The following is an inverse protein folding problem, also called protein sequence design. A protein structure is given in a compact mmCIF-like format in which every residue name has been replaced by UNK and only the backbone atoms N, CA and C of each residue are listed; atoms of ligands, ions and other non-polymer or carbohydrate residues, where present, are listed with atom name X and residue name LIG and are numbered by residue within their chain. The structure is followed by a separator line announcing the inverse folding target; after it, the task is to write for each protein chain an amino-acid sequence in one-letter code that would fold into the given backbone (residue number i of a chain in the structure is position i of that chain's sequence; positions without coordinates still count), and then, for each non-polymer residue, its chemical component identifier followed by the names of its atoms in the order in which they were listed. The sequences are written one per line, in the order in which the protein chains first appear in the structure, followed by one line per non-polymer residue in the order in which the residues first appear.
data_IF_960646688083
#
_entry.id   IF_960646688083
#
_cell.length_a   1.000
_cell.length_b   1.000
_cell.length_c   1.000
_cell.angle_alpha   90.00
_cell.angle_beta   90.00
_cell.angle_gamma   90.00
#
_symmetry.space_group_name_H-M   'P 1'
#
loop_
_entity.id
_entity.type
_entity.pdbx_description
1 polymer ?
#
# COMPACT_ATOMS: atom_id res chain seq x y z
N UNK A 1 2.72 17.24 -4.77
CA UNK A 1 2.80 17.99 -3.13
C UNK A 1 1.40 19.03 -2.53
N UNK A 2 0.55 19.40 -3.71
CA UNK A 2 -0.16 20.51 -3.07
C UNK A 2 -1.71 19.84 -3.06
N UNK A 3 -2.34 18.35 -3.90
CA UNK A 3 -3.86 18.03 -3.54
C UNK A 3 -4.46 17.42 -2.68
N UNK A 4 -3.55 17.04 -1.30
CA UNK A 4 -4.04 16.06 -0.54
C UNK A 4 -4.23 17.07 0.67
N UNK A 5 -4.07 18.43 1.23
CA UNK A 5 -4.42 19.23 1.94
C UNK A 5 -5.30 20.15 1.98
N UNK A 6 -6.23 19.89 0.80
CA UNK A 6 -7.30 20.72 1.05
C UNK A 6 -8.78 20.47 1.65
N UNK A 7 -8.49 19.28 2.17
CA UNK A 7 -10.12 18.82 2.38
C UNK A 7 -10.14 19.44 4.30
N UNK A 8 -9.89 19.65 4.66
CA UNK A 8 -9.81 19.67 6.39
C UNK A 8 -9.64 21.04 6.77
N UNK A 9 -10.57 21.65 6.63
CA UNK A 9 -11.35 23.16 7.28
C UNK A 9 -12.42 23.16 7.80
N UNK A 10 -12.99 23.57 9.18
CA UNK A 10 -13.56 23.17 10.07
C UNK A 10 -15.01 23.21 10.42
N UNK A 11 -15.76 22.69 10.52
CA UNK A 11 -17.24 23.35 11.11
C UNK A 11 -17.95 22.58 11.88
N UNK A 12 -17.36 22.63 12.89
CA UNK A 12 -18.68 22.13 14.01
C UNK A 12 -18.18 23.16 15.04
N UNK A 13 -19.31 23.81 15.17
CA UNK A 13 -19.15 25.16 16.09
C UNK A 13 -19.72 24.62 17.39
N UNK A 14 -19.60 25.18 18.93
CA UNK A 14 -19.85 24.79 19.86
C UNK A 14 -22.10 24.94 20.03
N UNK A 15 -22.20 26.30 19.14
CA UNK A 15 -23.80 25.69 19.08
C UNK A 15 -24.61 25.04 18.25
N UNK A 16 -23.68 24.08 17.61
CA UNK A 16 -23.97 22.57 16.96
C UNK A 16 -24.28 21.33 18.02
N UNK A 17 -22.95 21.16 18.74
CA UNK A 17 -23.25 20.45 19.83
C UNK A 17 -24.00 20.46 20.96
N UNK A 18 -24.47 21.70 21.20
CA UNK A 18 -25.27 22.03 22.40
C UNK A 18 -26.70 21.59 21.64
N UNK A 19 -27.10 21.79 20.42
CA UNK A 19 -28.48 21.53 19.71
C UNK A 19 -28.11 19.93 19.56
N UNK A 20 -27.80 19.12 18.88
CA UNK A 20 -27.59 18.14 18.84
C UNK A 20 -28.08 17.18 20.64
N UNK A 21 -27.54 17.66 21.96
CA UNK A 21 -27.74 17.44 22.88
C UNK A 21 -29.29 17.82 23.09
N UNK A 22 -29.45 18.94 23.34
CA UNK A 22 -31.38 19.52 23.72
C UNK A 22 -32.07 18.77 22.95
N UNK A 23 -31.72 18.32 21.51
CA UNK A 23 -33.14 17.25 20.65
C UNK A 23 -33.05 16.15 21.23
N UNK A 24 -32.29 15.42 22.13
CA UNK A 24 -32.58 14.06 23.10
C UNK A 24 -33.54 13.80 23.51
N UNK A 25 -34.55 14.69 23.82
CA UNK A 25 -36.10 14.86 23.97
C UNK A 25 -37.11 14.36 22.81
N UNK A 26 -36.91 14.16 22.10
CA UNK A 26 -37.69 13.95 20.70
C UNK A 26 -37.55 12.62 20.48
N UNK A 27 -38.02 11.40 20.80
CA UNK A 27 -38.12 10.51 20.24
C UNK A 27 -38.99 10.15 19.05
N UNK A 28 -38.13 10.32 17.73
CA UNK A 28 -38.05 10.14 16.46
C UNK A 28 -37.42 10.30 15.62
N UNK A 29 -36.50 9.83 15.91
CA UNK A 29 -35.25 10.18 14.26
C UNK A 29 -34.93 8.41 13.88
N UNK A 30 -36.15 7.73 13.62
CA UNK A 30 -35.58 6.37 12.60
C UNK A 30 -35.98 7.21 11.03
N UNK A 31 -34.88 7.77 10.78
CA UNK A 31 -34.11 7.66 9.25
C UNK A 31 -33.48 6.94 9.27
N UNK A 32 -33.74 5.82 8.36
CA UNK A 32 -32.11 5.33 8.29
C UNK A 32 -31.07 5.78 6.80
N UNK A 33 -30.57 7.08 7.34
CA UNK A 33 -29.24 7.58 6.79
C UNK A 33 -28.39 6.55 7.03
N UNK A 34 -27.61 6.68 5.60
CA UNK A 34 -26.80 5.24 4.83
C UNK A 34 -25.60 6.12 5.77
N UNK A 35 -25.28 5.72 7.13
CA UNK A 35 -24.26 6.70 7.59
C UNK A 35 -22.72 6.54 6.46
N UNK A 36 -22.58 7.76 6.08
CA UNK A 36 -21.44 7.65 5.18
C UNK A 36 -19.80 7.45 6.56
N UNK A 37 -18.73 6.97 6.04
CA UNK A 37 -17.63 6.80 6.74
C UNK A 37 -17.24 8.48 7.56
N UNK A 38 -17.83 9.51 7.40
CA UNK A 38 -17.35 10.30 8.34
C UNK A 38 -18.22 10.52 9.30
N UNK A 39 -19.48 10.37 9.49
CA UNK A 39 -20.14 9.86 10.09
C UNK A 39 -19.93 9.16 11.47
N UNK A 40 -19.45 7.64 10.58
CA UNK A 40 -18.82 7.16 12.00
C UNK A 40 -17.64 6.87 12.42
N UNK A 41 -16.68 7.78 11.68
CA UNK A 41 -15.54 8.60 12.39
C UNK A 41 -15.80 9.19 13.00
N UNK A 42 -17.18 10.34 13.08
CA UNK A 42 -16.99 11.31 13.92
C UNK A 42 -17.87 10.29 15.81
N UNK A 43 -18.41 9.37 15.46
CA UNK A 43 -18.55 8.29 16.58
C UNK A 43 -17.71 7.63 17.24
N UNK A 44 -16.96 7.25 16.42
CA UNK A 44 -15.96 6.77 17.05
C UNK A 44 -14.78 7.81 17.79
N UNK A 45 -14.68 9.19 17.49
CA UNK A 45 -14.22 10.27 18.28
C UNK A 45 -14.78 10.67 19.50
N UNK A 46 -16.19 10.66 19.35
CA UNK A 46 -17.16 10.63 20.45
C UNK A 46 -17.03 9.60 21.68
N UNK A 47 -17.12 8.52 21.14
CA UNK A 47 -16.82 7.34 22.34
C UNK A 47 -15.74 7.35 22.79
N UNK A 48 -14.11 7.38 22.04
CA UNK A 48 -13.06 7.67 22.52
C UNK A 48 -12.79 8.69 23.02
N UNK A 49 -13.42 9.91 23.51
CA UNK A 49 -13.29 10.69 24.49
C UNK A 49 -14.17 10.61 25.56
N UNK A 50 -15.64 9.71 25.78
CA UNK A 50 -16.39 9.46 26.41
C UNK A 50 -15.29 8.50 27.20
N UNK A 51 -14.87 7.32 26.93
CA UNK A 51 -13.69 6.43 27.42
C UNK A 51 -12.69 6.60 27.97
N UNK A 52 -12.04 7.97 27.57
CA UNK A 52 -10.73 8.32 28.01
C UNK A 52 -10.00 7.42 27.00
N UNK A 53 -10.17 7.52 26.02
CA UNK A 53 -9.16 6.62 25.22
C UNK A 53 -7.90 7.35 24.97
N UNK A 54 -6.78 6.67 25.37
CA UNK A 54 -5.38 7.44 24.93
C UNK A 54 -4.98 7.81 23.60
N UNK A 55 -5.56 6.88 22.65
CA UNK A 55 -5.57 7.20 21.23
C UNK A 55 -6.95 7.14 20.35
N UNK A 56 -6.74 7.36 19.09
CA UNK A 56 -8.15 7.63 18.46
C UNK A 56 -7.80 6.35 17.87
N UNK A 57 -9.03 4.81 17.88
CA UNK A 57 -9.59 4.11 17.42
C UNK A 57 -10.34 4.08 16.10
N UNK A 58 -10.09 3.33 15.18
CA UNK A 58 -10.44 3.19 14.00
C UNK A 58 -11.54 1.69 13.43
N UNK A 59 -11.76 1.23 14.89
CA UNK A 59 -12.77 0.00 14.75
C UNK A 59 -14.27 0.46 13.95
N UNK A 60 -14.99 0.14 13.16
CA UNK A 60 -15.81 -0.65 12.57
C UNK A 60 -16.88 -0.73 13.56
N UNK A 61 -17.85 -0.16 14.00
CA UNK A 61 -18.87 -0.72 15.26
C UNK A 61 -20.03 -0.75 14.07
N UNK A 62 -21.59 -0.90 14.81
CA UNK A 62 -22.52 -0.87 14.39
C UNK A 62 -23.26 0.31 14.66
N UNK A 63 -24.19 1.26 14.54
CA UNK A 63 -24.82 2.44 15.04
C UNK A 63 -25.58 1.88 16.25
N UNK A 64 -26.57 0.80 16.31
CA UNK A 64 -26.37 0.42 17.61
C UNK A 64 -25.48 0.23 19.06
N UNK A 65 -24.60 -0.12 18.67
CA UNK A 65 -23.39 -0.10 19.92
C UNK A 65 -22.49 1.52 19.87
N UNK A 66 -22.47 2.03 18.68
CA UNK A 66 -22.36 3.33 19.74
C UNK A 66 -22.94 4.45 20.24
N UNK A 67 -24.40 3.95 19.71
CA UNK A 67 -25.48 4.74 20.39
C UNK A 67 -25.61 3.73 21.95
N UNK A 68 -25.34 3.27 21.83
CA UNK A 68 -25.63 2.28 23.63
C UNK A 68 -24.13 2.78 24.57
N UNK A 69 -23.30 2.85 23.86
CA UNK A 69 -21.96 3.35 24.29
C UNK A 69 -21.95 4.64 24.73
N UNK A 70 -22.26 5.85 23.68
CA UNK A 70 -22.52 6.98 23.88
C UNK A 70 -23.61 7.46 25.06
N UNK A 71 -24.82 6.80 24.84
CA UNK A 71 -25.91 7.01 25.93
C UNK A 71 -25.54 6.31 27.34
N UNK A 72 -24.74 5.57 27.63
CA UNK A 72 -24.37 5.01 28.62
C UNK A 72 -23.52 6.30 29.64
N UNK A 73 -22.21 6.64 28.81
CA UNK A 73 -21.64 7.49 29.10
C UNK A 73 -21.91 8.87 28.70
N UNK A 74 -22.66 9.48 28.35
CA UNK A 74 -23.30 10.67 28.37
C UNK A 74 -23.42 11.67 29.43
N UNK A 75 -24.45 10.93 30.60
CA UNK A 75 -24.58 11.49 31.95
C UNK A 75 -23.65 11.36 32.66
N UNK A 76 -22.09 10.51 32.52
CA UNK A 76 -21.75 10.62 33.27
C UNK A 76 -19.87 11.35 33.29
N UNK A 77 -19.98 12.21 32.23
CA UNK A 77 -19.29 13.07 31.07
C UNK A 77 -19.11 14.30 31.72
N UNK A 78 -18.11 15.15 32.41
CA UNK A 78 -18.17 16.58 32.76
C UNK A 78 -17.43 17.47 31.29
N UNK A 79 -17.94 18.35 31.07
CA UNK A 79 -17.49 19.20 29.89
C UNK A 79 -15.95 19.20 30.13
N UNK A 80 -15.64 19.35 30.91
CA UNK A 80 -14.34 19.83 31.12
C UNK A 80 -13.47 18.52 30.87
N UNK A 81 -13.93 17.23 31.25
CA UNK A 81 -13.21 15.98 30.74
C UNK A 81 -13.45 16.01 29.32
N UNK A 82 -14.75 16.25 28.45
CA UNK A 82 -14.61 15.90 27.08
C UNK A 82 -13.37 16.82 26.52
N UNK A 83 -12.96 18.24 27.03
CA UNK A 83 -12.21 18.80 26.19
C UNK A 83 -10.91 18.13 26.22
N UNK A 84 -10.33 18.04 27.31
CA UNK A 84 -9.34 17.56 27.84
C UNK A 84 -9.15 16.09 27.37
N UNK A 85 -10.45 15.38 26.91
CA UNK A 85 -10.58 14.14 26.00
C UNK A 85 -10.05 14.18 24.98
N UNK A 86 -10.42 15.63 24.13
CA UNK A 86 -10.19 15.80 22.63
C UNK A 86 -9.11 16.38 22.41
N UNK A 87 -8.19 16.94 23.17
CA UNK A 87 -6.71 17.53 23.24
C UNK A 87 -6.23 16.37 22.99
N UNK A 88 -6.64 15.45 24.42
CA UNK A 88 -5.30 13.96 24.07
C UNK A 88 -5.43 13.61 23.19
N UNK A 89 -6.63 13.40 22.13
CA UNK A 89 -7.05 12.70 20.89
C UNK A 89 -5.59 13.09 19.88
N UNK A 90 -6.49 14.41 19.90
CA UNK A 90 -5.50 15.67 18.48
C UNK A 90 -4.09 15.41 18.46
N UNK A 91 -3.47 15.27 20.14
CA UNK A 91 -2.10 15.44 20.20
C UNK A 91 -1.92 13.87 19.58
N UNK A 92 -2.18 12.95 19.92
CA UNK A 92 -1.97 11.73 19.95
C UNK A 92 -1.71 11.37 17.93
N UNK A 93 -3.04 12.03 17.39
CA UNK A 93 -3.23 11.84 16.24
C UNK A 93 -1.88 12.76 15.56
N UNK A 94 -1.92 13.97 16.04
CA UNK A 94 -0.95 14.78 15.47
C UNK A 94 0.57 14.18 15.59
N UNK A 95 1.12 13.38 16.52
CA UNK A 95 2.25 12.33 16.49
C UNK A 95 2.38 10.83 15.29
N UNK A 96 1.29 10.71 15.40
CA UNK A 96 0.78 9.51 14.70
C UNK A 96 0.98 10.19 13.35
N UNK A 97 0.53 11.21 12.74
CA UNK A 97 0.21 11.77 11.60
C UNK A 97 2.25 12.03 11.27
N UNK A 98 2.90 12.66 11.94
CA UNK A 98 4.09 13.16 11.70
C UNK A 98 4.65 11.92 11.55
N UNK A 99 4.64 10.58 12.11
CA UNK A 99 5.38 8.97 11.97
C UNK A 99 4.58 8.79 10.75
N UNK A 100 3.36 8.96 10.49
CA UNK A 100 3.15 8.65 8.47
C UNK A 100 3.96 9.05 7.66
N UNK A 101 3.74 10.45 7.90
CA UNK A 101 4.62 11.33 7.19
C UNK A 101 6.09 11.03 6.71
N UNK A 102 6.76 10.88 8.11
CA UNK A 102 8.30 10.46 7.96
C UNK A 102 8.36 8.97 7.29
N UNK A 103 7.42 8.19 7.22
CA UNK A 103 7.46 6.82 7.01
C UNK A 103 7.52 6.92 5.30
N UNK A 104 6.65 7.78 4.77
CA UNK A 104 6.23 7.71 3.26
C UNK A 104 7.09 8.92 2.41
N UNK A 105 7.76 9.40 3.68
CA UNK A 105 8.85 10.75 3.15
C UNK A 105 10.34 9.49 2.93
N UNK A 106 10.79 8.92 3.99
CA UNK A 106 11.74 8.02 3.92
C UNK A 106 11.54 7.06 2.63
N UNK A 107 10.43 6.11 2.71
CA UNK A 107 10.13 5.33 1.49
C UNK A 107 10.34 5.95 0.12
N UNK A 108 9.85 6.99 0.04
CA UNK A 108 9.88 7.71 -1.27
C UNK A 108 11.31 8.44 -1.47
N UNK A 109 11.88 8.74 -0.46
CA UNK A 109 13.26 9.07 -0.13
C UNK A 109 14.62 7.49 -0.79
N UNK A 110 14.05 6.36 0.04
CA UNK A 110 14.51 4.99 -0.74
C UNK A 110 14.74 4.67 -2.33
N UNK A 111 13.02 4.69 -2.50
CA UNK A 111 12.91 4.96 -3.50
C UNK A 111 13.66 5.22 -4.99
N UNK A 112 13.91 6.66 -4.51
CA UNK A 112 14.22 7.70 -5.27
C UNK A 112 16.00 7.09 -5.82
N UNK A 113 16.41 6.83 -4.27
CA UNK A 113 17.71 6.41 -4.07
C UNK A 113 18.25 5.57 -4.53
N UNK A 114 17.32 4.21 -5.00
CA UNK A 114 17.38 2.71 -5.74
C UNK A 114 17.38 3.21 -7.12
N UNK A 115 16.62 4.26 -7.11
CA UNK A 115 16.27 5.10 -8.92
C UNK A 115 17.53 5.09 -9.46
N UNK A 116 18.50 6.13 -8.54
CA UNK A 116 19.74 6.91 -8.64
C UNK A 116 20.45 5.75 -8.74
N UNK A 117 20.55 4.81 -8.39
CA UNK A 117 21.70 3.41 -8.48
C UNK A 117 21.42 2.73 -10.18
N UNK A 118 22.00 3.20 -10.99
CA UNK A 118 22.02 2.48 -12.47
C UNK A 118 22.25 1.45 -12.59
N UNK A 119 23.45 1.24 -11.32
CA UNK A 119 23.56 -0.40 -11.23
C UNK A 119 22.62 -1.45 -10.79
N UNK A 120 21.85 -0.83 -9.58
CA UNK A 120 20.97 -1.70 -9.24
C UNK A 120 19.73 -2.21 -10.30
N UNK A 121 19.10 -0.88 -11.40
CA UNK A 121 18.41 -1.43 -12.22
C UNK A 121 19.36 -2.07 -13.19
N UNK A 122 19.90 -2.05 -13.50
CA UNK A 122 21.05 -3.14 -14.01
C UNK A 122 20.83 -4.25 -13.97
N UNK A 123 21.12 -4.17 -12.49
CA UNK A 123 21.36 -5.93 -11.83
C UNK A 123 19.83 -6.54 -11.92
N UNK A 124 18.83 -5.73 -11.68
CA UNK A 124 17.19 -6.25 -11.73
C UNK A 124 16.98 -6.58 -13.81
N UNK A 125 17.67 -5.93 -14.41
CA UNK A 125 17.36 -6.06 -15.83
C UNK A 125 18.36 -6.85 -16.58
N UNK A 126 19.52 -7.27 -16.07
CA UNK A 126 20.16 -8.21 -15.73
C UNK A 126 19.83 -9.39 -15.67
N UNK A 127 19.62 -9.65 -14.49
CA UNK A 127 18.36 -11.15 -14.13
C UNK A 127 17.42 -11.31 -15.28
N UNK A 128 16.64 -10.28 -15.56
CA UNK A 128 15.68 -10.44 -16.40
C UNK A 128 16.49 -11.31 -18.06
N UNK A 129 17.65 -10.83 -18.62
CA UNK A 129 18.41 -10.99 -19.66
C UNK A 129 18.74 -12.06 -19.46
N UNK A 130 19.49 -12.07 -18.79
CA UNK A 130 20.47 -13.85 -18.58
C UNK A 130 20.28 -14.65 -19.00
N UNK A 131 18.65 -15.39 -18.70
CA UNK A 131 17.98 -16.94 -19.05
C UNK A 131 17.59 -16.81 -20.75
N UNK A 132 17.87 -15.58 -20.90
CA UNK A 132 17.85 -15.14 -22.81
C UNK A 132 19.24 -15.21 -23.58
N UNK A 133 19.86 -14.93 -22.90
CA UNK A 133 21.73 -14.67 -23.42
C UNK A 133 22.05 -16.18 -23.26
N UNK A 134 21.67 -16.65 -22.49
CA UNK A 134 22.24 -18.06 -21.57
C UNK A 134 21.69 -19.25 -22.87
N UNK A 135 20.37 -19.29 -22.85
CA UNK A 135 19.60 -19.68 -24.44
C UNK A 135 19.92 -19.54 -25.60
N UNK A 136 20.37 -18.27 -26.25
CA UNK A 136 21.05 -17.98 -27.46
C UNK A 136 22.39 -18.47 -26.94
N UNK A 137 23.05 -18.34 -26.24
CA UNK A 137 24.84 -18.96 -26.16
C UNK A 137 24.11 -20.38 -26.28
N UNK A 138 23.60 -21.01 -25.65
CA UNK A 138 23.67 -22.86 -25.81
C UNK A 138 23.14 -23.18 -27.52
N UNK A 139 22.39 -22.13 -28.02
CA UNK A 139 21.43 -22.65 -29.15
C UNK A 139 22.98 -22.20 -30.16
N UNK A 140 23.67 -20.80 -30.52
CA UNK A 140 24.43 -21.05 -31.50
C UNK A 140 25.36 -21.90 -30.81
N UNK A 141 26.06 -22.27 -29.91
CA UNK A 141 27.36 -23.29 -29.57
C UNK A 141 26.80 -24.63 -30.18
N UNK A 142 25.30 -25.58 -30.09
CA UNK A 142 24.55 -26.71 -30.98
C UNK A 142 24.81 -26.16 -32.02
N UNK A 143 24.62 -25.31 -33.09
CA UNK A 143 24.28 -24.75 -34.13
C UNK A 143 25.89 -25.10 -34.68
N UNK A 144 27.01 -24.69 -34.27
CA UNK A 144 28.30 -24.56 -34.35
C UNK A 144 28.56 -25.93 -34.02
N UNK A 145 28.62 -26.91 -33.37
CA UNK A 145 28.60 -28.12 -32.88
C UNK A 145 28.55 -29.22 -34.32
N UNK A 146 26.83 -28.85 -33.95
CA UNK A 146 26.67 -29.33 -35.93
C UNK A 146 27.27 -28.92 -37.19
N UNK A 147 27.33 -28.08 -37.74
CA UNK A 147 28.03 -27.54 -38.65
C UNK A 147 29.37 -28.47 -38.82
N UNK A 148 30.15 -27.92 -37.43
CA UNK A 148 31.51 -28.86 -37.20
C UNK A 148 31.25 -30.41 -37.75
N UNK A 149 30.12 -31.00 -36.84
CA UNK A 149 30.35 -32.65 -37.38
C UNK A 149 29.76 -32.93 -38.87
N UNK A 150 28.73 -31.89 -39.60
CA UNK A 150 28.31 -32.02 -40.89
C UNK A 150 29.75 -31.98 -41.94
N UNK A 151 30.72 -30.42 -41.52
CA UNK A 151 31.71 -30.95 -42.29
C UNK A 151 32.87 -31.68 -42.36
N UNK A 152 32.94 -32.29 -40.51
CA UNK A 152 33.85 -33.46 -40.91
C UNK A 152 33.16 -34.84 -41.52
N UNK A 153 31.56 -34.81 -41.97
CA UNK A 153 31.12 -36.06 -42.72
C UNK A 153 31.46 -35.99 -44.26
N UNK A 154 31.59 -34.39 -44.35
CA UNK A 154 31.77 -34.34 -46.12
C UNK A 154 33.11 -34.38 -46.48
N UNK A 155 34.22 -34.24 -45.30
CA UNK A 155 35.42 -34.27 -45.51
C UNK A 155 35.78 -35.33 -45.24
N UNK A 156 34.95 -37.14 -45.01
CA UNK A 156 35.38 -38.22 -44.81
C UNK A 156 34.85 -38.70 -46.10
N UNK A 157 33.87 -38.16 -46.69
CA UNK A 157 33.07 -38.83 -47.84
C UNK A 157 33.81 -38.26 -49.28
N UNK A 158 34.37 -37.04 -48.74
CA UNK A 158 35.15 -37.02 -49.85
C UNK A 158 36.92 -37.35 -50.14
N UNK A 159 37.16 -38.01 -49.11
CA UNK A 159 38.27 -38.65 -48.91
C UNK A 159 38.00 -40.38 -49.75
N UNK A 160 36.95 -40.75 -48.65
CA UNK A 160 36.60 -41.79 -49.44
C UNK A 160 36.78 -42.05 -50.78
N UNK A 161 35.87 -41.46 -51.13
CA UNK A 161 35.84 -41.39 -53.02
C UNK A 161 36.70 -41.03 -53.76
N UNK A 162 37.76 -40.46 -53.00
CA UNK A 162 39.13 -40.73 -54.46
C UNK A 162 40.27 -41.43 -53.62
N UNK A 163 39.94 -42.44 -52.57
CA UNK A 163 40.49 -43.91 -52.09
C UNK A 163 40.17 -44.54 -53.28
N UNK A 164 38.77 -44.47 -53.55
CA UNK A 164 37.76 -45.49 -54.26
C UNK A 164 38.41 -45.49 -55.73
N UNK A 165 38.72 -43.66 -56.06
CA UNK A 165 38.97 -43.81 -57.21
C UNK A 165 40.53 -44.21 -57.86
N UNK A 166 41.68 -44.58 -56.61
CA UNK A 166 42.49 -44.60 -56.77
C UNK A 166 42.72 -46.08 -56.99
N UNK A 167 42.18 -46.67 -56.71
CA UNK A 167 42.24 -48.17 -56.54
C UNK A 167 42.02 -49.14 -57.89
N UNK A 168 41.51 -49.02 -58.71
CA UNK A 168 40.96 -48.97 -59.97
C UNK A 168 41.65 -48.63 -61.27
N UNK A 169 43.10 -48.47 -61.02
CA UNK A 169 44.02 -48.38 -62.03
C UNK A 169 45.15 -49.16 -61.54
#
# INVERSE_FOLDING_TARGET
MVRFCKRLRPFVTEKTIGRMITSGADMRCEERVKQDDATKCFFNVVRDVFEGAESPRFEVLENKEYMECIFRLSASVENVAVKEGLLKLRNSLKEKLLLIDSKIFMNEYTYNVLQNFPKLSAIENRLVVLPFVKKFLRGKLKKMMKKQKRQASIGAEASAERVHKKARH
#
